data_IF_200586804982
#
_entry.id   IF_200586804982
#
_cell.length_a   1.000
_cell.length_b   1.000
_cell.length_c   1.000
_cell.angle_alpha   90.00
_cell.angle_beta   90.00
_cell.angle_gamma   90.00
#
_symmetry.space_group_name_H-M   'P 1'
#
loop_
_entity.id
_entity.type
_entity.pdbx_description
1 polymer ?
#
# COMPACT_ATOMS: atom_id res chain seq x y z
N UNK A 1 16.00 12.64 19.48
CA UNK A 1 14.86 12.93 19.13
C UNK A 1 14.08 11.42 18.41
N UNK A 2 13.42 11.34 19.92
CA UNK A 2 12.52 9.57 20.00
C UNK A 2 11.84 9.20 19.23
N UNK A 3 12.04 8.94 17.95
CA UNK A 3 11.16 8.66 16.90
C UNK A 3 9.67 7.34 17.09
N UNK A 4 10.13 6.65 18.11
CA UNK A 4 9.34 5.87 18.57
C UNK A 4 7.74 6.09 19.47
N UNK A 5 8.40 6.94 19.78
CA UNK A 5 6.48 7.77 20.05
C UNK A 5 5.38 7.82 18.76
N UNK A 6 5.73 8.46 17.60
CA UNK A 6 4.99 9.20 16.82
C UNK A 6 4.66 8.05 15.73
N UNK A 7 5.61 6.91 15.65
CA UNK A 7 5.48 5.89 14.88
C UNK A 7 4.41 4.41 15.51
N UNK A 8 4.48 4.66 17.16
CA UNK A 8 2.90 3.85 17.76
C UNK A 8 1.96 4.76 17.83
N UNK A 9 1.54 6.26 17.85
CA UNK A 9 0.84 6.82 17.99
C UNK A 9 -0.35 6.76 16.32
N UNK A 10 0.82 6.60 15.18
CA UNK A 10 0.71 6.54 13.99
C UNK A 10 -0.04 4.54 13.92
N UNK A 11 0.58 3.98 14.40
CA UNK A 11 0.04 1.94 14.30
C UNK A 11 -0.99 2.02 15.32
N UNK A 12 -1.10 2.91 16.70
CA UNK A 12 -2.57 2.80 16.84
C UNK A 12 -3.42 3.77 16.32
N UNK A 13 -3.56 4.93 15.56
CA UNK A 13 -4.18 6.00 14.71
C UNK A 13 -4.81 4.43 13.60
N UNK A 14 -4.04 3.96 12.80
CA UNK A 14 -3.91 3.17 11.55
C UNK A 14 -4.94 1.71 11.88
N UNK A 15 -5.29 1.46 13.39
CA UNK A 15 -5.84 0.59 14.19
C UNK A 15 -7.24 1.05 14.10
N UNK A 16 -7.79 2.26 13.88
CA UNK A 16 -8.96 3.31 14.37
C UNK A 16 -9.77 3.84 12.91
N UNK A 17 -8.73 3.90 12.05
CA UNK A 17 -8.80 4.41 10.67
C UNK A 17 -9.48 3.15 9.69
N UNK A 18 -9.99 3.68 8.76
CA UNK A 18 -11.05 2.28 7.75
C UNK A 18 -10.01 1.89 6.48
N UNK A 19 -9.17 0.74 7.49
CA UNK A 19 -7.71 -0.12 7.08
C UNK A 19 -7.96 0.25 5.18
N UNK A 20 -9.27 -0.31 4.68
CA UNK A 20 -9.82 0.07 3.58
C UNK A 20 -9.19 0.73 2.92
N UNK A 21 -9.67 2.10 3.39
CA UNK A 21 -9.13 3.47 2.52
C UNK A 21 -7.35 3.52 1.88
N UNK A 22 -6.75 2.96 2.53
CA UNK A 22 -5.33 3.08 2.35
C UNK A 22 -4.73 1.31 1.47
N UNK A 23 -5.83 0.90 1.45
CA UNK A 23 -5.22 -0.36 0.98
C UNK A 23 -4.44 0.05 -0.27
N UNK A 24 -4.36 0.79 -1.69
CA UNK A 24 -3.87 1.00 -2.57
C UNK A 24 -2.48 1.71 -2.54
N UNK A 25 -1.99 1.79 -1.00
CA UNK A 25 -0.88 2.65 -0.53
C UNK A 25 0.02 1.97 0.58
N UNK A 26 -0.85 0.65 0.62
CA UNK A 26 -0.01 -0.45 1.35
C UNK A 26 0.90 -1.23 0.25
N UNK A 27 2.52 -1.10 0.76
CA UNK A 27 3.47 -2.36 -0.14
C UNK A 27 2.83 -3.61 0.09
N UNK A 28 2.68 -4.49 -1.24
CA UNK A 28 1.54 -5.96 -1.81
C UNK A 28 2.59 -6.89 -1.07
N UNK A 29 4.04 -6.52 -0.69
CA UNK A 29 4.39 -7.82 0.07
C UNK A 29 3.84 -7.88 1.89
N UNK A 30 3.14 -6.88 2.05
CA UNK A 30 2.56 -6.55 3.29
C UNK A 30 0.94 -7.63 3.55
N UNK A 31 0.37 -7.82 2.36
CA UNK A 31 -0.35 -9.23 2.32
C UNK A 31 -0.03 -10.39 2.01
N UNK A 32 1.20 -10.18 1.45
CA UNK A 32 2.07 -11.60 1.42
C UNK A 32 2.26 -12.42 3.01
N UNK A 33 1.73 -13.60 3.23
CA UNK A 33 1.00 -14.47 3.76
C UNK A 33 2.60 -15.24 4.74
N UNK A 34 2.91 -14.01 5.67
CA UNK A 34 4.00 -14.88 6.68
C UNK A 34 3.28 -15.69 7.92
N UNK A 35 3.30 -16.93 7.59
CA UNK A 35 3.38 -18.10 8.13
C UNK A 35 4.25 -18.15 9.07
N UNK A 36 4.18 -17.37 10.15
CA UNK A 36 4.87 -17.68 11.32
C UNK A 36 4.09 -17.83 12.43
N UNK A 37 4.40 -19.02 12.79
CA UNK A 37 3.95 -20.15 14.05
C UNK A 37 3.51 -19.56 15.25
N UNK A 38 3.55 -18.39 15.12
CA UNK A 38 3.61 -17.97 16.61
C UNK A 38 2.45 -16.83 16.56
N UNK A 39 1.32 -16.74 17.65
CA UNK A 39 0.43 -16.16 17.50
C UNK A 39 0.45 -14.69 18.08
N UNK A 40 1.22 -13.45 17.22
CA UNK A 40 1.66 -12.42 16.75
C UNK A 40 2.10 -11.95 15.69
N UNK A 41 0.83 -11.58 14.78
CA UNK A 41 0.49 -11.14 13.30
C UNK A 41 1.84 -10.04 13.23
N UNK A 42 3.02 -9.91 12.80
CA UNK A 42 3.64 -8.80 12.85
C UNK A 42 3.33 -8.78 11.94
N UNK A 43 2.47 -7.74 11.88
CA UNK A 43 1.77 -6.97 10.18
C UNK A 43 2.56 -6.06 9.72
N UNK A 44 3.39 -5.60 10.49
CA UNK A 44 3.95 -4.65 10.20
C UNK A 44 5.76 -4.43 10.40
N UNK A 45 6.43 -4.80 9.82
CA UNK A 45 7.58 -5.25 9.72
C UNK A 45 7.98 -3.80 8.20
N UNK A 46 7.46 -2.58 8.91
CA UNK A 46 7.99 -0.82 7.74
C UNK A 46 9.38 -1.03 7.84
N UNK A 47 9.47 -0.59 6.76
CA UNK A 47 10.88 -0.59 5.83
C UNK A 47 11.10 0.44 4.95
N UNK A 48 12.46 1.10 4.48
CA UNK A 48 11.97 2.00 3.05
C UNK A 48 11.92 1.49 2.10
N UNK A 49 11.40 0.16 1.75
CA UNK A 49 10.86 -0.32 0.13
C UNK A 49 9.13 0.25 0.54
N UNK A 50 8.68 -0.19 1.83
CA UNK A 50 7.01 0.21 1.78
C UNK A 50 6.73 1.47 1.81
N UNK A 51 7.93 2.14 2.10
CA UNK A 51 7.68 3.79 1.86
C UNK A 51 7.88 4.25 0.39
N UNK A 52 8.95 3.71 -0.17
CA UNK A 52 9.19 3.71 -2.07
C UNK A 52 7.69 3.39 -2.46
N UNK A 53 6.88 2.17 -2.21
CA UNK A 53 5.93 2.34 -3.17
C UNK A 53 4.93 2.39 -2.51
N UNK A 54 4.39 3.56 -1.24
CA UNK A 54 3.42 4.29 -1.03
C UNK A 54 3.60 5.52 -1.88
N UNK A 55 4.69 6.06 -1.15
CA UNK A 55 5.32 7.29 -2.28
C UNK A 55 5.04 7.17 -3.74
N UNK A 56 5.40 5.75 -4.65
CA UNK A 56 5.30 5.53 -6.05
C UNK A 56 3.48 5.85 -6.28
N UNK A 57 2.82 5.06 -5.88
CA UNK A 57 1.00 5.30 -5.55
C UNK A 57 0.77 6.39 -5.27
N UNK A 58 1.55 7.23 -4.96
CA UNK A 58 0.88 8.94 -4.34
C UNK A 58 1.01 10.04 -5.42
N UNK A 59 2.33 9.59 -6.30
CA UNK A 59 2.93 10.44 -7.55
C UNK A 59 1.82 9.89 -8.50
N UNK A 60 1.74 8.77 -8.48
CA UNK A 60 0.90 7.73 -9.98
C UNK A 60 -0.93 9.14 -9.66
N UNK A 61 -1.35 9.07 -7.96
CA UNK A 61 -2.42 9.71 -7.97
C UNK A 61 -2.06 11.78 -8.38
N UNK A 62 -1.27 11.83 -8.09
CA UNK A 62 -1.09 13.39 -8.18
C UNK A 62 -0.91 13.92 -9.52
N UNK A 63 -0.09 12.81 -10.41
CA UNK A 63 0.17 12.67 -11.70
C UNK A 63 -1.27 12.55 -12.73
N UNK A 64 -2.11 11.59 -12.46
CA UNK A 64 -3.03 11.19 -13.06
C UNK A 64 -4.12 11.78 -12.88
N UNK A 65 -4.22 12.80 -11.47
CA UNK A 65 -5.70 13.34 -10.93
C UNK A 65 -6.37 12.39 -11.21
N UNK A 66 -6.38 10.90 -10.29
CA UNK A 66 -7.27 9.96 -10.62
C UNK A 66 -6.77 9.17 -8.86
N UNK A 67 -8.26 8.87 -8.00
CA UNK A 67 -7.96 7.96 -7.29
C UNK A 67 -7.32 6.66 -7.55
N UNK A 68 -6.43 5.83 -6.99
CA UNK A 68 -6.37 4.47 -7.31
C UNK A 68 -6.76 3.64 -7.52
N UNK A 69 -7.27 2.85 -8.32
CA UNK A 69 -8.55 2.01 -8.62
C UNK A 69 -9.34 2.02 -8.10
N UNK A 70 -10.12 3.44 -8.71
CA UNK A 70 -11.11 4.62 -8.52
C UNK A 70 -12.39 3.56 -9.22
N UNK A 71 -12.01 2.76 -9.56
CA UNK A 71 -13.46 1.53 -10.16
C UNK A 71 -13.77 0.30 -9.15
N UNK A 72 -12.80 0.13 -8.03
CA UNK A 72 -12.71 -1.07 -7.29
C UNK A 72 -13.17 -0.46 -6.24
N UNK A 73 -14.15 -1.32 -5.30
CA UNK A 73 -14.13 -1.52 -3.54
C UNK A 73 -12.68 -1.71 -2.97
N UNK A 74 -12.29 -0.90 -2.21
CA UNK A 74 -11.06 -0.92 -1.43
C UNK A 74 -11.60 -2.32 -0.42
N UNK A 75 -11.50 -3.34 -0.60
CA UNK A 75 -11.86 -4.34 -0.30
C UNK A 75 -10.42 -5.46 0.57
N UNK A 76 -10.79 -6.64 0.85
CA UNK A 76 -9.92 -7.74 0.86
C UNK A 76 -9.44 -8.50 -0.62
N UNK A 77 -10.71 -8.73 -1.39
CA UNK A 77 -10.26 -8.98 -2.20
C UNK A 77 -9.22 -8.00 -3.51
N UNK A 78 -9.41 -6.46 -3.23
CA UNK A 78 -9.10 -5.68 -3.94
C UNK A 78 -7.20 -5.83 -3.56
N UNK A 79 -6.86 -6.09 -2.39
CA UNK A 79 -5.74 -6.25 -1.00
C UNK A 79 -4.81 -7.76 -1.78
N UNK A 80 -5.90 -8.54 -2.20
CA UNK A 80 -5.34 -10.00 -2.88
C UNK A 80 -4.92 -9.87 -4.20
N UNK A 81 -5.67 -9.27 -5.16
CA UNK A 81 -5.19 -8.67 -6.42
C UNK A 81 -3.90 -7.87 -6.33
N UNK A 82 -3.75 -7.29 -5.69
CA UNK A 82 -2.33 -6.28 -5.79
C UNK A 82 -1.30 -6.91 -5.44
N UNK A 83 -1.51 -7.81 -4.32
CA UNK A 83 -0.52 -8.73 -3.93
C UNK A 83 -0.30 -9.96 -5.16
N UNK A 84 -1.25 -9.96 -5.88
CA UNK A 84 -0.92 -10.71 -7.32
C UNK A 84 -0.48 -10.37 -8.29
N UNK A 85 -0.31 -8.98 -8.20
CA UNK A 85 0.49 -7.76 -8.96
C UNK A 85 -0.25 -6.61 -9.82
N UNK A 86 -1.85 -6.61 -9.72
CA UNK A 86 -2.38 -5.53 -10.36
C UNK A 86 -2.20 -4.57 -9.49
N UNK A 87 -2.14 -3.64 -10.80
CA UNK A 87 -1.69 -2.03 -11.00
C UNK A 87 -2.41 -1.20 -11.54
N UNK A 88 -2.47 0.10 -11.17
CA UNK A 88 -3.20 0.79 -11.47
C UNK A 88 -3.09 1.52 -13.28
N UNK A 89 -4.21 1.18 -13.99
CA UNK A 89 -4.07 1.68 -15.36
C UNK A 89 -3.26 2.75 -16.16
N UNK A 90 -2.72 3.03 -16.83
CA UNK A 90 -1.51 3.40 -17.41
C UNK A 90 -2.44 4.97 -17.83
N UNK A 91 -1.96 6.15 -17.78
CA UNK A 91 -2.47 7.25 -18.12
C UNK A 91 -2.12 7.67 -19.29
N UNK A 92 -3.26 8.48 -20.19
CA UNK A 92 -2.80 8.18 -21.40
C UNK A 92 -1.19 9.16 -21.45
N UNK A 93 -0.26 8.40 -22.55
CA UNK A 93 1.19 9.31 -22.68
C UNK A 93 1.94 9.18 -21.35
N UNK A 94 1.36 8.29 -20.16
CA UNK A 94 2.65 7.64 -19.33
C UNK A 94 3.84 6.90 -20.32
N UNK A 95 5.15 6.97 -20.40
CA UNK A 95 6.30 5.91 -21.10
C UNK A 95 6.22 4.72 -20.62
N UNK A 96 6.13 4.05 -21.61
CA UNK A 96 6.56 2.45 -21.53
C UNK A 96 7.59 1.88 -20.78
N UNK A 97 8.57 2.58 -20.45
CA UNK A 97 9.39 2.66 -19.15
C UNK A 97 8.38 2.38 -17.70
N UNK A 98 8.12 3.17 -17.74
CA UNK A 98 7.28 3.00 -16.41
C UNK A 98 6.27 2.15 -16.06
N UNK A 99 6.49 1.51 -17.19
CA UNK A 99 4.84 0.21 -17.07
C UNK A 99 6.04 -1.09 -16.54
N UNK A 100 7.21 -1.42 -17.33
CA UNK A 100 7.90 -2.14 -17.27
C UNK A 100 8.81 -2.70 -15.96
N UNK A 101 8.80 -1.80 -14.99
CA UNK A 101 9.52 -1.78 -13.74
C UNK A 101 9.08 -2.67 -12.59
#
# INVERSE_FOLDING_TARGET
>A
MKISSLSKRIGLAFKQLNLFGIIPYVDPKIFSKRKNNNNSTQLFSYNEKNDIYSIGVLLWEISSGKSPFSTEEYDIDLAIEISQSLREEPILNTSENYMTL
#
